data_IF_544376971562
#
_entry.id   IF_544376971562
#
_cell.length_a   1.000
_cell.length_b   1.000
_cell.length_c   1.000
_cell.angle_alpha   90.00
_cell.angle_beta   90.00
_cell.angle_gamma   90.00
#
_symmetry.space_group_name_H-M   'P 1'
#
loop_
_entity.id
_entity.type
_entity.pdbx_description
1 polymer ?
#
# COMPACT_ATOMS: atom_id res chain seq x y z
N UNK A 1 14.00 -9.44 14.37
CA UNK A 1 13.20 -9.87 13.47
C UNK A 1 11.44 -8.85 13.65
N UNK A 2 10.79 -8.49 14.61
CA UNK A 2 9.81 -7.85 14.43
C UNK A 2 10.13 -6.64 13.46
N UNK A 3 11.13 -6.09 13.33
CA UNK A 3 11.16 -5.04 12.75
C UNK A 3 11.17 -5.25 10.98
N UNK A 4 11.58 -6.20 10.59
CA UNK A 4 11.46 -6.43 9.46
C UNK A 4 9.90 -6.63 8.69
N UNK A 5 9.15 -7.60 9.91
CA UNK A 5 7.86 -7.33 9.46
C UNK A 5 7.16 -6.02 9.18
N UNK A 6 7.86 -5.35 10.29
CA UNK A 6 7.08 -4.04 10.50
C UNK A 6 7.42 -2.98 9.07
N UNK A 7 9.13 -3.53 8.45
CA UNK A 7 9.61 -2.80 7.21
C UNK A 7 8.08 -3.10 6.09
N UNK A 8 8.20 -4.67 6.16
CA UNK A 8 7.40 -5.17 4.77
C UNK A 8 5.66 -4.93 5.11
N UNK A 9 5.50 -4.40 6.52
CA UNK A 9 4.13 -3.63 6.85
C UNK A 9 3.11 -5.51 7.00
N UNK A 10 3.59 -6.51 7.54
CA UNK A 10 3.39 -7.57 7.37
C UNK A 10 2.76 -7.93 9.08
N UNK A 11 1.82 -8.75 9.25
CA UNK A 11 2.23 -9.19 10.67
C UNK A 11 3.08 -10.36 11.04
N UNK A 12 3.84 -10.50 12.93
CA UNK A 12 4.73 -11.68 12.76
C UNK A 12 4.42 -12.91 12.37
N UNK A 13 2.83 -13.16 12.20
CA UNK A 13 2.47 -14.33 12.13
C UNK A 13 2.19 -14.73 10.66
N UNK A 14 2.58 -13.77 9.73
CA UNK A 14 2.65 -14.19 8.52
C UNK A 14 3.10 -14.90 7.58
N UNK A 15 2.40 -15.89 6.33
CA UNK A 15 3.14 -17.08 6.08
C UNK A 15 4.14 -16.21 4.93
N UNK A 16 4.80 -17.18 4.62
CA UNK A 16 6.20 -17.02 3.66
C UNK A 16 5.59 -16.33 2.37
N UNK A 17 4.47 -16.72 1.91
CA UNK A 17 3.34 -15.91 0.74
C UNK A 17 3.10 -14.62 0.52
N UNK A 18 2.49 -14.25 2.34
CA UNK A 18 2.37 -12.77 2.12
C UNK A 18 3.17 -12.40 2.38
N UNK A 19 4.56 -12.64 3.31
CA UNK A 19 5.84 -11.83 3.04
C UNK A 19 6.41 -11.61 1.47
N UNK A 20 5.96 -12.16 0.56
CA UNK A 20 6.26 -12.55 -1.02
C UNK A 20 5.30 -11.47 -1.71
N UNK A 21 4.01 -11.50 -1.09
CA UNK A 21 3.17 -10.43 -2.01
C UNK A 21 3.55 -9.54 -1.48
N UNK A 22 3.53 -8.96 -0.08
CA UNK A 22 3.69 -7.63 0.62
C UNK A 22 4.89 -6.67 -0.12
N UNK A 23 6.10 -7.80 0.32
CA UNK A 23 7.60 -7.19 -0.65
C UNK A 23 7.02 -6.82 -2.34
N UNK A 24 6.25 -7.53 -3.01
CA UNK A 24 6.28 -7.01 -4.34
C UNK A 24 5.48 -5.79 -4.44
N UNK A 25 4.54 -5.25 -3.43
CA UNK A 25 3.63 -3.83 -3.72
C UNK A 25 4.74 -3.44 -3.28
N UNK A 26 5.45 -3.19 -1.97
CA UNK A 26 6.30 -2.03 -1.95
C UNK A 26 6.93 -1.79 -2.58
N UNK A 27 7.81 -2.69 -3.54
CA UNK A 27 8.59 -2.80 -4.28
C UNK A 27 8.39 -1.96 -5.47
N UNK A 28 6.84 -1.95 -5.85
CA UNK A 28 6.48 -1.50 -6.68
C UNK A 28 5.68 -0.10 -6.79
N UNK A 29 5.51 0.12 -5.33
CA UNK A 29 5.41 1.31 -5.19
C UNK A 29 6.60 2.39 -4.56
N UNK A 30 7.72 1.93 -3.99
CA UNK A 30 8.71 2.46 -4.37
C UNK A 30 10.18 2.46 -5.17
N UNK A 31 9.89 1.93 -6.16
CA UNK A 31 9.99 1.81 -7.62
C UNK A 31 10.99 3.49 -7.86
N UNK A 32 12.35 3.25 -7.83
CA UNK A 32 12.43 4.61 -8.81
C UNK A 32 11.88 5.94 -9.39
N UNK A 33 11.74 4.89 -10.74
CA UNK A 33 10.76 5.32 -11.52
C UNK A 33 9.66 5.87 -11.46
N UNK A 34 8.75 5.82 -10.55
CA UNK A 34 7.40 6.40 -9.67
C UNK A 34 7.28 7.68 -9.12
N UNK A 35 8.99 8.16 -8.87
CA UNK A 35 9.20 9.06 -8.17
C UNK A 35 10.02 10.26 -9.42
N UNK A 36 10.08 11.74 -9.42
CA UNK A 36 10.63 12.25 -10.41
C UNK A 36 12.13 12.03 -10.05
N UNK A 37 12.42 12.34 -11.02
CA UNK A 37 14.21 12.30 -11.21
C UNK A 37 14.98 13.00 -10.88
N UNK A 38 14.18 14.57 -10.69
CA UNK A 38 14.69 15.64 -10.37
C UNK A 38 15.03 15.95 -8.88
N UNK A 39 13.83 15.18 -8.15
CA UNK A 39 13.63 15.54 -7.13
C UNK A 39 14.77 14.82 -6.09
N UNK A 40 15.71 15.34 -5.71
CA UNK A 40 16.76 14.36 -5.36
C UNK A 40 16.28 13.77 -4.22
N UNK A 41 15.31 14.35 -3.07
CA UNK A 41 14.51 14.14 -1.98
C UNK A 41 13.95 12.51 -1.91
N UNK A 42 12.95 12.86 -3.16
CA UNK A 42 12.20 11.60 -3.41
C UNK A 42 12.84 10.60 -4.08
N UNK A 43 13.99 10.48 -4.57
CA UNK A 43 14.80 9.86 -5.22
C UNK A 43 15.57 8.99 -4.41
N UNK A 44 16.26 9.95 -3.35
CA UNK A 44 17.15 9.27 -1.87
C UNK A 44 15.92 8.52 -1.06
N UNK A 45 14.88 8.97 -0.68
CA UNK A 45 13.63 8.03 0.07
C UNK A 45 13.14 7.08 -0.78
N UNK A 46 12.98 7.01 -1.87
CA UNK A 46 12.74 5.81 -2.37
C UNK A 46 13.94 4.28 -2.41
N UNK A 47 14.98 4.97 -2.61
CA UNK A 47 16.30 4.79 -2.78
C UNK A 47 16.35 3.86 -1.45
N UNK A 48 16.36 4.42 -0.60
CA UNK A 48 16.79 4.17 0.74
C UNK A 48 15.50 3.26 1.33
N UNK A 49 14.07 3.30 1.12
CA UNK A 49 12.98 2.54 1.19
C UNK A 49 13.37 0.88 0.30
N UNK A 50 13.32 0.75 -0.85
CA UNK A 50 13.87 -0.32 -1.39
C UNK A 50 14.96 -1.08 -1.09
N UNK A 51 16.34 -0.04 -0.14
CA UNK A 51 17.07 -0.63 0.43
C UNK A 51 16.84 -1.86 1.74
N UNK A 52 15.94 -1.14 2.53
CA UNK A 52 15.07 -1.33 3.77
C UNK A 52 14.21 -2.65 3.22
N UNK A 53 13.23 -2.15 2.47
CA UNK A 53 12.41 -3.56 2.00
C UNK A 53 13.17 -5.18 1.66
N UNK A 54 13.98 -4.52 0.88
CA UNK A 54 14.78 -5.81 0.14
C UNK A 54 15.40 -6.26 1.33
N UNK A 55 16.34 -5.72 2.16
CA UNK A 55 17.06 -6.52 3.04
C UNK A 55 15.96 -7.13 4.54
N UNK A 56 14.81 -6.25 4.70
CA UNK A 56 13.61 -7.11 5.37
C UNK A 56 13.30 -8.31 4.64
N UNK A 57 12.74 -8.03 3.35
CA UNK A 57 12.83 -9.68 2.91
C UNK A 57 13.63 -10.62 3.05
N UNK A 58 15.07 -10.70 2.66
CA UNK A 58 16.13 -11.61 2.52
C UNK A 58 16.08 -12.08 3.94
N UNK A 59 16.16 -11.15 5.05
CA UNK A 59 16.12 -11.59 6.43
C UNK A 59 14.81 -11.96 6.95
N UNK A 60 13.63 -12.57 6.39
CA UNK A 60 12.59 -12.88 6.19
C UNK A 60 12.59 -14.36 5.72
N UNK A 61 13.03 -14.56 4.19
CA UNK A 61 13.50 -15.74 3.84
C UNK A 61 14.40 -16.46 4.73
N UNK A 62 15.32 -16.16 5.14
CA UNK A 62 16.36 -16.76 5.65
C UNK A 62 15.47 -17.45 7.16
N UNK A 63 14.71 -16.41 7.86
CA UNK A 63 13.86 -17.03 9.21
C UNK A 63 13.06 -18.20 9.04
N UNK A 64 12.55 -18.39 7.47
CA UNK A 64 11.44 -18.99 7.27
C UNK A 64 12.19 -20.37 7.21
N UNK A 65 13.20 -20.31 6.25
CA UNK A 65 14.42 -21.62 5.45
C UNK A 65 15.13 -22.26 6.65
N UNK A 66 15.06 -21.51 8.57
CA UNK A 66 15.86 -22.02 9.27
C UNK A 66 14.62 -22.62 10.39
N UNK A 67 13.47 -22.38 10.17
CA UNK A 67 12.14 -23.40 10.72
C UNK A 67 11.89 -24.56 10.10
N UNK A 68 12.17 -24.94 8.54
CA UNK A 68 12.12 -25.92 7.95
C UNK A 68 12.78 -26.97 8.16
N UNK A 69 12.96 -27.82 9.28
CA UNK A 69 13.48 -29.11 9.39
C UNK A 69 12.51 -29.84 9.37
N UNK A 70 12.58 -30.61 8.18
CA UNK A 70 11.83 -32.09 7.28
C UNK A 70 10.59 -32.54 8.00
N UNK A 71 9.40 -31.59 7.15
CA UNK A 71 8.82 -32.99 6.84
C UNK A 71 7.98 -33.17 5.64
N UNK A 72 7.65 -34.04 4.98
CA UNK A 72 7.16 -34.44 3.94
C UNK A 72 5.88 -34.37 3.90
N UNK A 73 4.75 -33.88 3.08
CA UNK A 73 3.70 -34.88 2.94
C UNK A 73 3.33 -33.53 1.56
N UNK A 74 3.78 -33.58 0.60
CA UNK A 74 2.72 -34.26 -0.72
C UNK A 74 1.56 -33.53 -1.16
N UNK A 75 1.61 -32.98 -2.06
CA UNK A 75 0.24 -33.01 -2.59
C UNK A 75 -0.67 -32.05 -2.49
N UNK A 76 -1.23 -31.22 -2.20
CA UNK A 76 -2.31 -30.14 -2.59
C UNK A 76 -1.89 -29.49 -4.01
N UNK A 77 -2.44 -29.59 -5.24
CA UNK A 77 -2.37 -29.00 -5.89
C UNK A 77 -3.24 -27.19 -5.38
N UNK A 78 -2.39 -25.95 -5.56
CA UNK A 78 -3.50 -24.80 -5.49
C UNK A 78 -4.69 -24.94 -6.06
N UNK A 79 -5.25 -24.56 -5.14
CA UNK A 79 -6.68 -24.37 -6.03
C UNK A 79 -6.59 -23.40 -7.06
N UNK A 80 -7.12 -23.92 -8.06
CA UNK A 80 -6.99 -23.33 -9.34
C UNK A 80 -8.00 -22.22 -9.72
N UNK A 81 -6.99 -21.25 -10.14
CA UNK A 81 -6.88 -19.81 -10.60
C UNK A 81 -8.85 -19.76 -11.05
N UNK A 82 -9.85 -19.57 -10.32
CA UNK A 82 -10.67 -19.63 -10.62
C UNK A 82 -12.09 -19.74 -10.02
N UNK A 83 -11.72 -19.16 -8.08
CA UNK A 83 -12.40 -19.36 -6.95
C UNK A 83 -12.08 -18.14 -6.00
N UNK A 84 -13.23 -17.43 -5.79
CA UNK A 84 -14.53 -16.58 -6.49
C UNK A 84 -14.29 -15.19 -5.72
N UNK A 85 -14.85 -14.19 -6.86
CA UNK A 85 -14.46 -12.91 -6.44
C UNK A 85 -16.00 -12.35 -5.25
N UNK A 86 -16.21 -13.68 -4.46
CA UNK A 86 -17.05 -13.22 -3.73
C UNK A 86 -17.21 -12.58 -2.51
N UNK A 87 -17.58 -12.03 -2.01
CA UNK A 87 -17.25 -10.94 -0.57
C UNK A 87 -17.38 -11.72 0.62
N UNK A 88 -16.18 -12.24 1.35
CA UNK A 88 -16.10 -12.92 2.49
C UNK A 88 -17.15 -12.09 3.62
N UNK A 89 -16.99 -10.68 3.61
CA UNK A 89 -18.22 -10.05 4.43
C UNK A 89 -19.06 -9.08 3.76
N UNK A 90 -19.78 -9.31 3.68
CA UNK A 90 -21.66 -8.13 3.10
C UNK A 90 -21.83 -7.32 4.48
N UNK A 91 -21.64 -6.01 4.35
CA UNK A 91 -22.34 -5.43 5.36
C UNK A 91 -23.58 -4.49 4.97
N UNK A 92 -24.23 -3.98 5.69
CA UNK A 92 -26.19 -3.65 5.57
C UNK A 92 -26.17 -2.70 4.76
N UNK A 93 -25.18 -1.73 4.13
CA UNK A 93 -25.28 -0.67 3.64
C UNK A 93 -24.96 -0.84 2.07
N UNK A 94 -24.72 -2.21 1.87
CA UNK A 94 -24.18 -2.65 0.66
C UNK A 94 -22.65 -2.70 0.08
N UNK A 95 -21.46 -2.17 1.33
CA UNK A 95 -20.29 -2.44 1.02
C UNK A 95 -20.36 -3.79 1.26
N UNK A 96 -19.08 -4.07 0.50
CA UNK A 96 -18.24 -5.87 -0.02
C UNK A 96 -16.81 -5.73 1.04
N UNK A 97 -16.01 -7.03 1.32
CA UNK A 97 -14.80 -6.89 1.60
C UNK A 97 -14.61 -8.21 1.53
N UNK A 98 -13.53 -8.32 0.41
CA UNK A 98 -12.70 -9.72 -0.05
C UNK A 98 -11.76 -9.35 1.06
N UNK A 99 -11.25 -10.85 2.06
CA UNK A 99 -9.95 -10.48 2.58
C UNK A 99 -10.20 -11.34 3.44
N UNK A 100 -9.10 -11.41 4.87
CA UNK A 100 -9.26 -12.05 6.00
C UNK A 100 -10.00 -11.18 7.19
N UNK A 101 -10.38 -12.18 8.04
CA UNK A 101 -11.62 -11.52 9.29
C UNK A 101 -10.45 -11.94 10.75
N UNK A 102 -10.56 -11.09 11.25
CA UNK A 102 -10.05 -10.76 12.64
C UNK A 102 -11.60 -10.96 13.50
N UNK A 103 -12.33 -12.14 13.85
CA UNK A 103 -13.63 -12.52 14.48
C UNK A 103 -14.76 -12.12 13.28
N UNK A 104 -15.53 -10.86 13.28
CA UNK A 104 -16.37 -10.33 12.44
C UNK A 104 -16.21 -8.87 11.63
N UNK A 105 -14.47 -8.87 11.67
CA UNK A 105 -14.12 -7.44 11.31
C UNK A 105 -12.90 -7.59 10.48
N UNK A 106 -12.82 -6.63 9.23
CA UNK A 106 -11.73 -6.73 8.08
C UNK A 106 -10.28 -6.95 8.97
N UNK A 107 -9.64 -7.72 8.47
CA UNK A 107 -8.07 -7.71 9.25
C UNK A 107 -7.08 -7.75 8.02
N UNK A 108 -5.57 -7.88 8.25
CA UNK A 108 -4.94 -7.82 7.37
C UNK A 108 -5.07 -7.46 5.75
N UNK A 109 -4.32 -7.99 4.82
CA UNK A 109 -4.31 -7.58 3.01
C UNK A 109 -6.04 -8.00 2.61
N UNK A 110 -6.71 -7.06 2.53
CA UNK A 110 -7.66 -7.24 1.81
C UNK A 110 -8.21 -6.25 0.48
N UNK A 111 -9.73 -6.39 0.17
CA UNK A 111 -10.38 -5.65 -0.51
C UNK A 111 -11.39 -4.98 -0.03
N UNK A 112 -11.50 -3.68 0.03
CA UNK A 112 -13.20 -3.40 0.23
C UNK A 112 -13.75 -2.49 -0.21
N UNK A 113 -14.94 -2.89 -1.25
CA UNK A 113 -15.62 -2.53 -2.07
C UNK A 113 -17.17 -1.51 -1.50
N UNK A 114 -16.91 0.01 -1.82
CA UNK A 114 -17.99 0.58 -1.17
C UNK A 114 -18.99 0.56 -1.61
N UNK A 115 -20.38 0.64 -1.53
CA UNK A 115 -21.50 0.43 -1.93
C UNK A 115 -21.88 1.74 -3.05
N UNK A 116 -20.87 2.81 -2.54
CA UNK A 116 -20.74 4.21 -3.24
C UNK A 116 -20.02 3.90 -4.74
N UNK A 117 -19.25 3.06 -4.66
CA UNK A 117 -18.46 2.53 -5.97
C UNK A 117 -16.97 2.75 -5.70
N UNK A 118 -16.36 3.36 -4.75
CA UNK A 118 -14.88 3.42 -4.55
C UNK A 118 -14.18 2.06 -4.03
N UNK A 119 -13.38 1.91 -4.23
CA UNK A 119 -12.65 0.53 -3.90
C UNK A 119 -11.33 0.75 -3.43
N UNK A 120 -10.60 0.34 -2.05
CA UNK A 120 -9.90 -0.03 -0.60
C UNK A 120 -9.18 -0.93 -1.30
N UNK A 121 -7.57 -1.03 -1.61
CA UNK A 121 -7.14 -2.29 -1.36
C UNK A 121 -5.79 -2.13 -0.85
N UNK A 122 -5.76 -2.94 0.15
CA UNK A 122 -4.93 -2.50 1.17
C UNK A 122 -5.17 -3.30 2.42
N UNK A 123 -4.23 -3.11 3.44
CA UNK A 123 -4.06 -3.37 4.97
C UNK A 123 -5.14 -2.73 5.58
N UNK A 124 -5.81 -3.78 6.95
CA UNK A 124 -6.43 -3.74 7.44
C UNK A 124 -6.31 -3.55 9.08
N UNK A 125 -7.07 -2.50 10.09
CA UNK A 125 -6.50 -3.20 11.44
C UNK A 125 -7.75 -2.71 11.93
N UNK A 126 -8.63 -3.43 12.65
CA UNK A 126 -9.79 -3.28 13.28
C UNK A 126 -10.97 -2.75 12.55
N UNK A 127 -11.02 -3.30 11.59
CA UNK A 127 -11.94 -2.94 9.99
C UNK A 127 -11.72 -1.69 9.42
N UNK A 128 -10.50 -1.22 10.09
CA UNK A 128 -10.07 0.15 9.46
C UNK A 128 -8.87 0.22 7.88
N UNK A 129 -8.80 0.62 7.08
CA UNK A 129 -7.87 1.00 6.06
C UNK A 129 -6.68 1.64 7.19
N UNK A 130 -5.47 1.02 7.06
CA UNK A 130 -4.15 0.96 7.74
C UNK A 130 -2.64 0.31 6.91
N UNK A 131 -1.45 0.88 7.37
CA UNK A 131 -0.40 0.54 7.00
C UNK A 131 -0.69 1.12 4.70
N UNK A 132 -0.36 0.23 4.15
CA UNK A 132 -0.27 0.88 2.77
C UNK A 132 -1.46 -0.07 1.47
N UNK A 133 -1.93 1.23 1.18
CA UNK A 133 -3.17 0.83 0.51
C UNK A 133 -3.03 1.18 -0.99
N UNK A 134 -3.95 1.28 -1.82
CA UNK A 134 -4.64 1.58 -2.80
C UNK A 134 -5.87 2.14 -2.64
N UNK A 135 -6.58 3.83 -2.71
CA UNK A 135 -7.61 3.97 -2.82
C UNK A 135 -8.58 4.13 -4.28
N UNK A 136 -8.84 3.94 -4.86
CA UNK A 136 -9.91 3.96 -6.52
C UNK A 136 -11.03 5.06 -5.79
N UNK A 137 -10.86 6.11 -6.44
CA UNK A 137 -12.16 6.38 -6.30
C UNK A 137 -13.17 6.52 -7.74
N UNK A 138 -14.55 7.00 -7.76
CA UNK A 138 -15.71 6.01 -8.48
C UNK A 138 -15.25 7.60 -9.70
N UNK A 139 -14.31 8.75 -9.75
CA UNK A 139 -14.60 9.58 -10.41
C UNK A 139 -13.38 9.69 -11.46
N UNK A 140 -12.74 8.27 -10.61
CA UNK A 140 -11.44 7.98 -11.76
C UNK A 140 -10.07 8.54 -10.85
N UNK A 141 -10.11 9.14 -9.60
CA UNK A 141 -9.00 9.72 -8.94
C UNK A 141 -8.47 8.30 -8.28
N UNK A 142 -7.29 8.33 -7.85
CA UNK A 142 -6.21 6.75 -7.51
C UNK A 142 -5.53 7.58 -6.26
N UNK A 143 -5.35 7.44 -5.01
CA UNK A 143 -4.38 7.56 -4.23
C UNK A 143 -3.73 5.78 -3.91
N UNK A 144 -2.41 5.77 -3.80
CA UNK A 144 -1.25 4.84 -3.30
C UNK A 144 -0.26 5.23 -2.14
N UNK A 145 -0.62 4.64 -0.94
CA UNK A 145 0.25 5.52 0.02
C UNK A 145 -0.10 4.99 1.60
N UNK A 146 0.29 5.90 2.09
CA UNK A 146 -0.51 5.66 3.55
C UNK A 146 -1.52 5.51 4.21
N UNK A 147 -1.79 4.86 5.15
CA UNK A 147 -3.12 4.97 5.51
C UNK A 147 -3.11 4.84 6.89
N UNK A 148 -3.81 5.40 8.09
CA UNK A 148 -3.63 5.67 9.43
C UNK A 148 -5.65 5.92 9.93
N UNK A 149 -6.03 5.08 10.55
CA UNK A 149 -7.46 5.43 10.37
C UNK A 149 -8.30 5.54 9.74
N UNK A 150 -8.24 4.98 8.81
CA UNK A 150 -9.50 5.45 7.18
C UNK A 150 -8.58 6.84 6.62
N UNK A 151 -7.63 7.74 7.31
CA UNK A 151 -6.92 8.24 6.60
C UNK A 151 -5.93 8.33 5.62
N UNK A 152 -6.01 8.92 4.28
CA UNK A 152 -5.06 9.29 3.33
C UNK A 152 -3.55 9.63 4.89
N UNK A 153 -2.12 9.26 5.05
CA UNK A 153 -1.22 9.71 5.62
C UNK A 153 0.26 9.61 5.36
N UNK A 154 0.89 10.26 5.40
CA UNK A 154 2.28 9.84 5.25
C UNK A 154 2.76 9.46 3.93
N UNK A 155 3.88 9.36 3.29
CA UNK A 155 4.37 9.37 1.96
C UNK A 155 3.05 8.68 1.05
N UNK A 156 2.61 9.17 -0.10
CA UNK A 156 1.44 9.10 -0.90
C UNK A 156 2.29 9.52 -2.32
N UNK A 157 1.23 8.94 -3.61
CA UNK A 157 0.93 9.56 -4.93
C UNK A 157 -0.37 9.39 -4.62
N UNK A 158 -1.07 10.23 -5.11
CA UNK A 158 -2.36 10.69 -5.82
C UNK A 158 -2.48 11.05 -7.27
N UNK A 159 -2.90 10.19 -8.20
CA UNK A 159 -3.08 10.42 -9.15
C UNK A 159 -4.44 10.89 -10.15
N UNK A 160 -5.11 11.71 -10.11
CA UNK A 160 -6.55 12.14 -10.19
C UNK A 160 -6.77 11.87 -12.22
N UNK A 161 -7.96 12.02 -12.23
CA UNK A 161 -8.67 11.29 -13.51
C UNK A 161 -8.27 11.92 -14.52
N UNK A 162 -7.48 13.27 -14.76
CA UNK A 162 -7.27 14.45 -15.86
C UNK A 162 -5.28 13.64 -15.77
N UNK A 163 -5.06 12.92 -15.12
CA UNK A 163 -3.68 12.96 -15.65
C UNK A 163 -2.77 13.23 -14.83
N UNK A 164 -2.78 14.89 -14.04
CA UNK A 164 -2.12 15.22 -13.11
C UNK A 164 -2.15 14.31 -11.67
N UNK A 165 -0.82 14.08 -11.41
CA UNK A 165 -0.46 13.13 -9.90
C UNK A 165 0.53 14.54 -8.94
N UNK A 166 0.70 14.14 -7.50
CA UNK A 166 1.08 14.63 -6.48
C UNK A 166 1.72 13.57 -5.77
N UNK A 167 3.26 13.68 -6.07
CA UNK A 167 4.03 13.29 -5.16
C UNK A 167 4.70 13.73 -3.97
N UNK A 168 4.53 13.14 -2.58
CA UNK A 168 4.67 13.88 -1.21
C UNK A 168 4.23 13.14 -0.22
N UNK A 169 4.21 13.96 1.26
CA UNK A 169 3.72 13.80 1.75
C UNK A 169 1.96 14.42 2.18
N UNK A 170 1.46 13.40 2.74
CA UNK A 170 0.04 13.56 3.14
C UNK A 170 -0.35 13.96 4.25
N UNK A 171 -1.64 14.23 5.18
CA UNK A 171 -2.05 14.17 6.02
C UNK A 171 -3.33 14.47 6.18
N UNK A 172 -4.29 13.96 7.16
CA UNK A 172 -5.55 14.26 6.85
C UNK A 172 -6.38 13.73 5.81
N UNK A 173 -5.77 13.06 4.99
CA UNK A 173 -6.60 13.10 3.74
C UNK A 173 -5.53 14.05 2.69
N UNK A 174 -4.82 15.38 2.90
CA UNK A 174 -4.25 16.15 1.71
C UNK A 174 -3.25 16.30 1.40
N UNK A 175 -2.46 16.82 0.63
CA UNK A 175 -0.91 17.28 0.52
C UNK A 175 -0.65 17.92 1.85
N UNK A 176 0.49 17.51 1.69
CA UNK A 176 1.21 18.33 3.11
C UNK A 176 2.90 18.31 3.53
N UNK A 177 3.29 19.39 3.58
CA UNK A 177 5.07 18.81 3.85
C UNK A 177 5.77 19.48 2.02
N UNK A 178 6.37 18.75 2.33
CA UNK A 178 7.57 18.56 1.09
C UNK A 178 6.59 17.75 -0.52
N UNK A 179 6.46 18.33 -1.19
CA UNK A 179 6.37 17.18 -2.39
C UNK A 179 6.30 17.89 -4.00
N UNK A 180 6.16 17.41 -5.15
CA UNK A 180 5.61 17.55 -6.35
C UNK A 180 4.86 17.57 -7.10
N UNK A 181 3.80 18.28 -7.42
CA UNK A 181 2.97 18.41 -8.46
C UNK A 181 3.36 18.36 -9.90
N UNK A 182 2.84 16.80 -10.45
CA UNK A 182 3.32 17.30 -11.71
C UNK A 182 2.13 16.54 -12.79
N UNK A 183 2.13 17.77 -13.66
CA UNK A 183 0.57 17.88 -14.66
C UNK A 183 0.92 16.40 -15.68
N UNK A 184 -0.37 16.37 -16.35
CA UNK A 184 -0.81 15.29 -17.28
C UNK A 184 0.42 15.32 -18.00
N UNK A 185 0.59 16.24 -18.51
CA UNK A 185 1.86 16.83 -19.76
C UNK A 185 3.54 15.98 -19.14
N UNK A 186 3.75 16.41 -17.96
CA UNK A 186 4.83 15.54 -17.22
C UNK A 186 5.23 16.48 -16.20
N UNK A 187 5.24 18.07 -16.81
CA UNK A 187 5.57 19.22 -15.78
C UNK A 187 5.67 19.19 -14.81
N UNK A 188 6.70 19.34 -13.63
CA UNK A 188 6.71 19.22 -12.40
C UNK A 188 7.19 20.23 -11.77
N UNK A 189 6.22 20.53 -10.52
CA UNK A 189 6.71 21.65 -9.59
C UNK A 189 6.40 21.48 -8.23
N UNK A 190 7.65 21.32 -7.65
CA UNK A 190 8.35 20.43 -6.25
C UNK A 190 8.04 22.02 -5.61
N UNK A 191 7.64 21.70 -4.23
CA UNK A 191 7.10 22.69 -3.33
C UNK A 191 6.98 22.20 -1.87
N UNK A 192 6.68 23.26 -1.18
CA UNK A 192 5.76 22.69 0.41
C UNK A 192 4.66 23.01 0.04
N UNK A 193 4.10 22.17 0.73
CA UNK A 193 2.48 22.10 0.96
C UNK A 193 1.85 22.41 2.52
N UNK A 194 0.65 22.39 2.26
CA UNK A 194 -0.05 22.79 3.63
C UNK A 194 -1.14 22.83 3.86
N UNK A 195 -1.98 21.48 3.85
CA UNK A 195 -3.74 21.25 4.11
C UNK A 195 -3.97 21.32 1.91
N UNK A 196 -3.62 20.63 1.72
CA UNK A 196 -3.26 20.77 0.22
C UNK A 196 -3.47 21.91 -0.70
N UNK A 197 -3.09 22.39 -0.33
CA UNK A 197 -2.28 23.94 -0.92
C UNK A 197 -0.77 23.84 -1.07
N UNK A 198 -0.16 24.61 -2.07
CA UNK A 198 0.92 24.81 -2.44
C UNK A 198 1.54 26.59 -1.75
N UNK A 199 2.23 26.47 -0.77
CA UNK A 199 2.42 27.73 -0.12
C UNK A 199 4.09 28.30 -0.26
N UNK A 200 5.00 27.19 -0.92
CA UNK A 200 6.40 27.61 -1.02
C UNK A 200 6.76 26.63 -3.00
N UNK A 201 7.35 27.45 -3.69
CA UNK A 201 7.92 26.56 -4.54
C UNK A 201 9.49 26.40 -4.46
N UNK A 202 10.09 25.14 -4.87
CA UNK A 202 11.40 25.01 -4.53
C UNK A 202 12.18 25.48 -5.76
#
# INVERSE_FOLDING_TARGET
>A
MEQFFKILKVTPTASPEEVKRAYKEQVKFWHPDRFPVESERLQKLANRQMREINQAYRELEQHFAKGTSKSNTSDKPPPSAGQENRPTLQFQNGDCYIGPLAGSVPHGYGTYLFAEGNQYTGEFVNGKPHGHGTLVFTNGDKYEGGFVNDMMEGEGIYTSANGDRFVGGFKNGQPHGRGVHITAAGKQYPGLWQDGTLIERD
#
